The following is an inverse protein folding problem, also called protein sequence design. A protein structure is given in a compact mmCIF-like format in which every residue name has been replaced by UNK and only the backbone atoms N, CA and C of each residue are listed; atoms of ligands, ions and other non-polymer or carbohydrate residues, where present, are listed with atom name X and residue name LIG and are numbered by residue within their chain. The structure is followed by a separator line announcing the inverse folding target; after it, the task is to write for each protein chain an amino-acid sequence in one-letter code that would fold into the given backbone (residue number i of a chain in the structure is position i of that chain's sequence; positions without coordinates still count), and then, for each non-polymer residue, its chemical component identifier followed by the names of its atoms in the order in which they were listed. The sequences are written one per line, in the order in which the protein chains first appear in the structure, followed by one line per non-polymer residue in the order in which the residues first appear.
data_IF_519883695370
#
_entry.id   IF_519883695370
#
_cell.length_a   1.000
_cell.length_b   1.000
_cell.length_c   1.000
_cell.angle_alpha   90.00
_cell.angle_beta   90.00
_cell.angle_gamma   90.00
#
_symmetry.space_group_name_H-M   'P 1'
#
loop_
_entity.id
_entity.type
_entity.pdbx_description
1 polymer ?
#
# COMPACT_ATOMS: atom_id res chain seq x y z
N UNK A 1 11.44 2.87 -24.79
CA UNK A 1 10.63 3.84 -25.26
C UNK A 1 10.16 4.45 -24.59
N UNK A 2 11.07 5.18 -23.69
CA UNK A 2 10.24 6.21 -22.20
C UNK A 2 9.09 7.22 -22.47
N UNK A 3 8.23 6.86 -21.91
CA UNK A 3 7.18 7.61 -22.28
C UNK A 3 7.61 8.09 -20.40
N UNK A 4 7.76 9.51 -20.87
CA UNK A 4 7.83 10.43 -19.52
C UNK A 4 6.52 11.11 -19.81
N UNK A 5 5.65 10.90 -19.16
CA UNK A 5 4.47 11.82 -18.89
C UNK A 5 4.39 12.44 -17.85
N UNK A 6 4.02 13.53 -18.34
CA UNK A 6 4.00 15.13 -17.79
C UNK A 6 3.61 14.86 -16.06
N UNK A 7 4.17 15.50 -15.40
CA UNK A 7 3.50 16.05 -13.79
C UNK A 7 2.57 16.33 -13.99
N UNK A 8 1.33 16.46 -13.19
CA UNK A 8 0.47 17.96 -12.61
C UNK A 8 -1.07 17.19 -13.27
N UNK A 9 -1.94 17.20 -12.30
CA UNK A 9 -3.36 17.40 -12.22
C UNK A 9 -4.32 16.11 -12.40
N UNK A 10 -3.85 15.19 -11.45
CA UNK A 10 -4.95 13.86 -10.86
C UNK A 10 -3.92 12.96 -9.81
N UNK A 11 -3.76 13.93 -8.67
CA UNK A 11 -3.34 13.52 -7.47
C UNK A 11 -3.74 13.65 -6.23
N UNK A 12 -4.96 14.80 -6.50
CA UNK A 12 -5.42 15.21 -5.21
C UNK A 12 -6.59 15.38 -4.86
N UNK A 13 -7.40 14.82 -5.98
CA UNK A 13 -9.10 14.83 -5.53
C UNK A 13 -9.36 13.57 -4.20
N UNK A 14 -8.23 12.17 -4.28
CA UNK A 14 -8.47 11.48 -3.25
C UNK A 14 -8.72 11.81 -1.80
N UNK A 15 -7.45 12.91 -1.72
CA UNK A 15 -7.15 13.22 -0.40
C UNK A 15 -7.66 14.54 0.51
N UNK A 16 -8.99 14.91 0.16
CA UNK A 16 -9.46 16.44 0.56
C UNK A 16 -10.56 16.74 0.49
N UNK A 17 -11.77 16.06 0.34
CA UNK A 17 -12.76 16.63 0.49
C UNK A 17 -13.47 16.41 1.45
N UNK A 18 -13.44 15.45 3.03
CA UNK A 18 -13.51 15.58 4.17
C UNK A 18 -12.57 15.97 5.42
N UNK A 19 -11.63 16.31 4.47
CA UNK A 19 -10.40 17.27 6.18
C UNK A 19 -10.64 18.54 5.65
N UNK A 20 -11.58 19.05 4.72
CA UNK A 20 -11.38 20.45 4.82
C UNK A 20 -12.42 21.61 5.70
N UNK A 21 -13.30 20.62 6.08
CA UNK A 21 -14.31 21.24 7.15
C UNK A 21 -13.48 21.05 8.52
N UNK A 22 -12.29 20.23 8.84
CA UNK A 22 -11.88 19.85 10.36
C UNK A 22 -10.95 21.33 10.47
N UNK A 23 -10.19 21.71 9.72
CA UNK A 23 -9.03 22.82 9.56
C UNK A 23 -9.77 24.23 10.07
N UNK A 24 -11.17 24.64 9.73
CA UNK A 24 -12.24 25.67 10.33
C UNK A 24 -12.16 25.73 11.82
N UNK A 25 -12.31 24.65 12.28
CA UNK A 25 -13.04 24.24 13.83
C UNK A 25 -11.77 23.90 15.08
N UNK A 26 -10.10 24.34 14.31
CA UNK A 26 -8.96 24.70 15.02
C UNK A 26 -8.82 25.63 15.77
N UNK A 27 -9.59 26.85 15.21
CA UNK A 27 -9.52 28.12 16.26
C UNK A 27 -10.24 28.17 17.03
N UNK A 28 -10.92 27.31 17.94
CA UNK A 28 -11.45 27.56 19.34
C UNK A 28 -10.67 26.93 20.30
N UNK A 29 -9.39 27.29 20.89
CA UNK A 29 -8.82 27.14 21.87
C UNK A 29 -9.74 26.63 23.25
N UNK A 30 -9.59 25.07 23.95
CA UNK A 30 -10.38 24.79 25.16
C UNK A 30 -9.39 24.89 26.33
N UNK A 31 -9.57 25.79 27.38
CA UNK A 31 -9.23 25.68 28.74
C UNK A 31 -9.49 24.00 29.24
N UNK A 32 -8.40 23.91 29.34
CA UNK A 32 -8.08 22.80 30.82
C UNK A 32 -9.03 22.36 31.71
N UNK A 33 -9.97 21.33 31.46
CA UNK A 33 -10.41 20.30 32.62
C UNK A 33 -10.54 18.77 32.61
N UNK A 34 -9.82 18.10 33.25
CA UNK A 34 -9.55 16.89 33.03
C UNK A 34 -10.65 15.70 32.99
N UNK A 35 -11.73 16.34 33.46
CA UNK A 35 -13.05 15.23 34.30
C UNK A 35 -14.13 14.83 33.21
N UNK A 36 -14.40 15.62 32.21
CA UNK A 36 -15.06 15.34 31.40
C UNK A 36 -14.97 15.18 29.62
N UNK A 37 -14.27 13.55 29.49
CA UNK A 37 -14.44 13.60 27.98
C UNK A 37 -15.27 12.52 27.39
N UNK A 38 -15.73 12.41 26.10
CA UNK A 38 -16.82 11.20 26.44
C UNK A 38 -16.73 10.28 25.51
N UNK A 39 -17.41 8.68 25.55
CA UNK A 39 -16.13 8.20 24.66
C UNK A 39 -16.25 7.75 23.55
N UNK A 40 -15.86 8.49 22.83
CA UNK A 40 -15.53 8.51 21.17
C UNK A 40 -14.57 9.65 21.18
N UNK A 41 -13.63 9.83 22.08
CA UNK A 41 -12.02 10.53 22.06
C UNK A 41 -11.18 9.13 22.49
N UNK A 42 -11.77 8.21 22.66
CA UNK A 42 -10.71 6.46 22.87
C UNK A 42 -10.38 6.34 21.59
N UNK A 43 -11.26 6.85 20.15
CA UNK A 43 -10.58 5.97 18.97
C UNK A 43 -9.09 6.89 18.39
N UNK A 44 -8.69 8.04 19.28
CA UNK A 44 -7.77 9.08 18.32
C UNK A 44 -6.36 8.72 19.25
N UNK A 45 -6.04 7.73 19.87
CA UNK A 45 -5.02 7.18 20.36
C UNK A 45 -5.31 5.77 20.09
N UNK A 46 -5.14 5.65 18.50
CA UNK A 46 -4.39 4.33 18.27
C UNK A 46 -3.06 4.10 18.41
N UNK A 47 -2.75 3.31 19.54
CA UNK A 47 -1.11 2.98 19.82
C UNK A 47 -0.55 2.22 18.27
N UNK A 48 0.39 3.18 17.60
CA UNK A 48 1.21 2.36 16.88
C UNK A 48 0.98 0.86 16.83
N UNK A 49 0.67 0.12 15.49
CA UNK A 49 0.26 -0.66 14.92
C UNK A 49 1.62 -1.70 14.99
N UNK A 50 1.77 -2.86 16.77
CA UNK A 50 2.71 -3.74 16.24
C UNK A 50 2.46 -4.00 15.05
N UNK A 51 3.70 -3.91 14.25
CA UNK A 51 4.19 -4.53 13.47
C UNK A 51 4.01 -6.51 13.50
N UNK A 52 2.62 -6.75 12.83
CA UNK A 52 2.64 -8.16 12.71
C UNK A 52 3.86 -9.11 12.11
N UNK A 53 4.79 -9.45 12.76
CA UNK A 53 5.84 -10.91 12.36
C UNK A 53 4.97 -11.56 11.42
N UNK A 54 4.33 -12.01 10.19
CA UNK A 54 4.06 -12.46 9.78
C UNK A 54 4.73 -13.38 8.93
N UNK A 55 5.48 -14.31 9.67
CA UNK A 55 6.06 -15.37 9.10
C UNK A 55 6.31 -15.81 8.07
N UNK A 56 4.80 -15.82 7.15
CA UNK A 56 4.40 -16.30 5.86
C UNK A 56 3.99 -15.27 5.02
N UNK A 57 4.98 -15.52 3.71
CA UNK A 57 3.93 -14.32 2.35
C UNK A 57 2.40 -14.29 2.87
N UNK A 58 1.99 -13.31 2.04
CA UNK A 58 0.15 -13.33 1.83
C UNK A 58 0.40 -13.39 -0.02
N UNK A 59 -0.44 -14.52 -0.21
CA UNK A 59 -1.17 -14.76 -1.09
C UNK A 59 -1.81 -13.83 -1.74
N UNK A 60 -2.34 -13.14 -2.96
CA UNK A 60 -3.18 -12.71 -3.17
C UNK A 60 -4.39 -13.27 -4.12
N UNK A 61 -5.51 -13.98 -3.49
CA UNK A 61 -6.39 -14.94 -4.48
C UNK A 61 -7.38 -13.82 -5.50
N UNK A 62 -6.38 -13.29 -6.88
CA UNK A 62 -7.12 -12.00 -7.75
C UNK A 62 -8.58 -12.83 -8.23
N UNK A 63 -8.76 -13.97 -8.28
CA UNK A 63 -9.93 -14.39 -9.01
C UNK A 63 -11.42 -14.31 -7.99
N UNK A 64 -10.57 -14.26 -6.84
CA UNK A 64 -12.11 -13.92 -5.98
C UNK A 64 -11.93 -12.71 -4.95
N UNK A 65 -10.62 -12.00 -4.97
CA UNK A 65 -10.92 -10.68 -4.05
C UNK A 65 -10.60 -9.54 -5.34
N UNK A 66 -10.52 -9.68 -6.00
CA UNK A 66 -10.26 -8.55 -7.37
C UNK A 66 -11.48 -9.12 -8.42
N UNK A 67 -12.72 -8.96 -8.34
CA UNK A 67 -13.57 -9.00 -8.93
C UNK A 67 -13.67 -8.37 -10.86
N UNK A 68 -13.22 -6.74 -10.26
CA UNK A 68 -12.93 -6.12 -11.52
C UNK A 68 -11.71 -6.41 -12.19
N UNK A 69 -11.78 -6.92 -13.15
CA UNK A 69 -10.30 -6.93 -14.28
C UNK A 69 -10.19 -5.63 -14.60
N UNK A 70 -8.68 -4.99 -14.43
CA UNK A 70 -8.03 -4.03 -15.21
C UNK A 70 -8.69 -4.17 -16.62
N UNK A 71 -9.10 -2.74 -16.82
CA UNK A 71 -9.03 -2.73 -18.66
C UNK A 71 -8.51 -0.99 -18.79
N UNK A 72 -8.69 -0.66 -20.27
CA UNK A 72 -7.89 0.84 -20.49
C UNK A 72 -8.90 1.70 -19.89
N UNK A 73 -10.26 1.98 -19.69
CA UNK A 73 -11.44 2.23 -19.09
C UNK A 73 -11.53 2.61 -17.45
N UNK A 74 -11.17 1.70 -16.73
CA UNK A 74 -11.72 1.65 -15.40
C UNK A 74 -10.65 1.39 -14.61
N UNK A 75 -9.39 1.55 -14.81
CA UNK A 75 -8.07 1.89 -13.88
C UNK A 75 -7.85 2.51 -12.76
N UNK A 76 -9.16 3.69 -12.57
CA UNK A 76 -9.65 4.61 -11.58
C UNK A 76 -10.45 3.03 -10.75
N UNK A 77 -11.12 2.63 -10.95
CA UNK A 77 -11.91 1.72 -9.75
C UNK A 77 -10.92 0.48 -9.53
N UNK A 78 -10.78 -0.10 -10.48
CA UNK A 78 -9.53 -0.98 -10.44
C UNK A 78 -8.75 -0.97 -9.39
N UNK A 79 -8.05 0.58 -9.07
CA UNK A 79 -6.96 0.62 -8.59
C UNK A 79 -7.70 1.08 -7.08
N UNK A 80 -8.53 1.94 -7.14
CA UNK A 80 -9.41 2.05 -5.93
C UNK A 80 -10.13 0.50 -4.88
N UNK A 81 -10.35 -0.74 -5.58
CA UNK A 81 -10.05 -1.97 -5.57
C UNK A 81 -8.92 -2.39 -5.07
N UNK A 82 -7.82 -2.55 -5.45
CA UNK A 82 -6.31 -3.30 -5.31
C UNK A 82 -6.05 -2.24 -4.36
N UNK A 83 -5.77 -0.98 -4.21
CA UNK A 83 -5.67 -0.72 -2.96
C UNK A 83 -5.99 -0.60 -1.36
N UNK A 84 -7.56 -0.99 -1.61
CA UNK A 84 -8.09 -1.32 -0.56
C UNK A 84 -7.78 -2.68 -0.52
N UNK A 85 -7.24 -3.36 -1.05
CA UNK A 85 -7.14 -5.12 -0.75
C UNK A 85 -5.57 -4.70 0.04
N UNK A 86 -4.77 -4.36 -0.68
CA UNK A 86 -3.48 -4.12 0.04
C UNK A 86 -3.34 -3.61 1.08
N UNK A 87 -4.69 -2.49 1.83
CA UNK A 87 -4.40 -2.20 2.71
C UNK A 87 -4.98 -2.93 4.31
N UNK A 88 -5.85 -4.03 3.34
CA UNK A 88 -6.55 -4.75 4.24
C UNK A 88 -5.50 -6.05 5.01
N UNK A 89 -4.60 -6.31 4.05
CA UNK A 89 -3.40 -6.62 4.31
C UNK A 89 -2.20 -6.63 4.85
N UNK A 90 -1.80 -4.74 5.21
CA UNK A 90 -0.37 -4.40 4.93
C UNK A 90 0.22 -4.42 4.62
N UNK A 91 -0.31 -4.34 3.05
CA UNK A 91 0.59 -4.58 1.83
C UNK A 91 1.04 -3.14 0.81
N UNK A 92 0.46 -2.46 1.00
CA UNK A 92 0.20 -0.98 -0.06
C UNK A 92 2.10 -0.29 0.23
N UNK A 93 3.05 -0.48 1.40
CA UNK A 93 3.93 -0.41 1.18
C UNK A 93 4.89 -0.37 0.13
N UNK A 94 4.76 -2.22 -0.57
CA UNK A 94 5.30 -2.72 -1.65
C UNK A 94 5.00 -2.03 -2.86
N UNK A 95 3.77 -1.41 -3.44
CA UNK A 95 3.51 -0.54 -4.18
C UNK A 95 3.43 0.61 -4.04
N UNK A 96 3.87 1.34 -2.98
CA UNK A 96 4.00 2.99 -2.61
C UNK A 96 5.50 2.79 -2.95
N UNK A 97 6.22 1.34 -2.90
CA UNK A 97 7.49 1.96 -2.73
C UNK A 97 8.76 2.47 -0.92
N UNK A 98 7.43 2.39 0.05
CA UNK A 98 8.06 2.79 1.02
C UNK A 98 7.93 1.97 1.69
N UNK A 99 7.94 0.31 1.76
CA UNK A 99 8.51 -0.47 2.30
C UNK A 99 10.18 -1.04 1.08
N UNK A 100 11.02 -0.86 1.57
CA UNK A 100 12.15 -0.80 0.67
C UNK A 100 12.78 -2.16 0.57
N UNK A 101 13.64 -2.87 -0.05
CA UNK A 101 13.77 -4.44 0.16
C UNK A 101 15.15 -4.12 0.96
N UNK A 102 15.22 -4.92 2.22
CA UNK A 102 16.80 -5.50 3.14
C UNK A 102 17.26 -5.57 2.26
N UNK A 103 18.76 -5.58 3.13
CA UNK A 103 20.35 -5.85 2.44
C UNK A 103 19.67 -7.43 2.38
N UNK A 104 20.53 -7.71 1.06
CA UNK A 104 20.50 -9.55 0.90
C UNK A 104 20.99 -10.48 1.41
N UNK A 105 22.15 -9.48 2.46
CA UNK A 105 22.90 -10.33 3.27
C UNK A 105 23.63 -9.29 4.21
N UNK A 106 23.24 -10.32 5.79
CA UNK A 106 23.55 -10.03 6.59
C UNK A 106 25.00 -10.18 7.44
N UNK A 107 25.72 -9.87 8.85
CA UNK A 107 26.78 -9.83 9.34
C UNK A 107 26.01 -11.26 10.61
N UNK A 108 26.15 -12.53 10.79
CA UNK A 108 26.42 -13.08 12.18
C UNK A 108 27.14 -13.93 12.45
N UNK A 109 27.58 -13.84 13.30
CA UNK A 109 28.63 -14.29 14.12
C UNK A 109 30.11 -14.08 12.91
N UNK A 110 30.21 -13.26 13.08
CA UNK A 110 31.04 -12.27 12.05
C UNK A 110 31.34 -13.19 10.57
N UNK A 111 30.55 -13.91 10.06
CA UNK A 111 30.35 -14.14 8.75
C UNK A 111 29.20 -13.29 8.24
N UNK A 112 29.52 -13.46 6.88
CA UNK A 112 28.33 -13.04 5.91
C UNK A 112 27.41 -14.44 5.52
N UNK A 113 26.11 -13.85 5.94
CA UNK A 113 25.03 -15.12 5.42
C UNK A 113 23.67 -14.08 4.73
N UNK A 114 23.35 -15.03 3.95
CA UNK A 114 21.52 -14.94 3.45
C UNK A 114 20.78 -13.70 4.19
N UNK A 115 20.26 -12.83 4.24
CA UNK A 115 19.19 -12.23 4.65
C UNK A 115 18.03 -12.63 4.76
N UNK A 116 17.11 -13.74 5.73
CA UNK A 116 15.91 -14.54 5.48
C UNK A 116 14.96 -12.89 4.91
N UNK A 117 14.73 -11.74 6.44
CA UNK A 117 14.20 -10.73 5.88
C UNK A 117 13.78 -10.22 4.02
N UNK A 118 15.38 -10.10 3.60
CA UNK A 118 15.10 -9.59 1.76
C UNK A 118 14.20 -11.23 1.09
N UNK A 119 14.68 -12.26 1.60
CA UNK A 119 13.70 -13.45 0.56
C UNK A 119 12.75 -13.23 1.26
N UNK A 120 12.56 -13.11 2.30
CA UNK A 120 10.53 -12.94 2.61
C UNK A 120 10.40 -11.54 1.39
N UNK A 121 10.96 -10.69 1.55
CA UNK A 121 9.93 -9.10 0.94
C UNK A 121 10.03 -9.15 -0.82
N UNK A 122 10.94 -10.41 -1.28
CA UNK A 122 11.26 -10.64 -2.24
C UNK A 122 9.86 -11.44 -2.53
N UNK A 123 9.81 -12.44 -1.87
CA UNK A 123 9.09 -13.86 -2.04
C UNK A 123 7.39 -12.83 -2.24
N UNK A 124 6.82 -11.37 -1.29
CA UNK A 124 5.69 -10.94 -0.89
C UNK A 124 5.55 -9.71 -2.21
N UNK A 125 6.56 -9.15 -2.82
CA UNK A 125 6.44 -8.30 -3.76
C UNK A 125 5.92 -9.17 -5.27
N UNK A 126 6.66 -10.64 -5.58
CA UNK A 126 6.61 -10.95 -6.44
C UNK A 126 4.95 -11.74 -6.66
N UNK A 127 4.62 -12.23 -4.84
CA UNK A 127 2.93 -12.58 -4.89
C UNK A 127 2.12 -11.11 -5.77
N UNK A 128 2.23 -10.02 -5.07
CA UNK A 128 1.63 -8.74 -5.28
C UNK A 128 1.84 -8.92 -7.06
N UNK A 129 3.25 -8.84 -7.25
CA UNK A 129 2.82 -8.36 -8.87
C UNK A 129 2.32 -9.47 -9.79
N UNK A 130 2.44 -10.83 -9.06
CA UNK A 130 1.47 -11.67 -9.61
C UNK A 130 0.27 -11.40 -9.44
N UNK A 131 -0.49 -10.99 -8.46
CA UNK A 131 -1.83 -10.48 -8.07
C UNK A 131 -2.00 -9.73 -9.50
N UNK A 132 -1.35 -8.48 -9.51
CA UNK A 132 -1.55 -7.04 -10.13
C UNK A 132 -1.95 -7.93 -11.73
N UNK A 133 -1.10 -8.45 -12.34
CA UNK A 133 -1.00 -9.35 -13.28
C UNK A 133 -2.03 -10.15 -13.73
N UNK A 134 -2.44 -11.17 -12.78
CA UNK A 134 -3.86 -11.92 -12.78
C UNK A 134 -4.93 -10.85 -12.56
N UNK A 135 -4.88 -9.98 -12.43
CA UNK A 135 -6.17 -9.15 -12.43
C UNK A 135 -5.99 -8.35 -13.45
N UNK A 136 -5.23 -8.52 -13.87
CA UNK A 136 -5.59 -7.69 -15.35
C UNK A 136 -6.25 -8.52 -16.56
N UNK A 137 -6.64 -7.54 -17.87
CA UNK A 137 -7.14 -8.12 -19.02
C UNK A 137 -6.01 -8.55 -20.12
N UNK A 138 -6.35 -9.35 -21.27
CA UNK A 138 -4.86 -9.80 -21.96
C UNK A 138 -4.61 -8.42 -22.60
N UNK A 139 -5.65 -7.86 -23.24
CA UNK A 139 -5.36 -6.13 -23.96
C UNK A 139 -4.36 -5.53 -23.12
N UNK A 140 -4.60 -5.57 -21.60
CA UNK A 140 -3.82 -4.68 -21.41
C UNK A 140 -2.11 -5.10 -20.28
N UNK A 141 -1.94 -6.46 -20.26
CA UNK A 141 -0.82 -7.09 -20.06
C UNK A 141 0.49 -7.23 -20.55
N UNK A 142 0.31 -6.63 -21.72
CA UNK A 142 1.70 -6.54 -22.44
C UNK A 142 2.36 -4.85 -22.03
N UNK A 143 1.69 -3.93 -21.29
CA UNK A 143 2.05 -2.79 -20.58
C UNK A 143 2.64 -2.93 -19.05
N UNK A 144 1.95 -3.98 -18.59
CA UNK A 144 2.55 -4.69 -16.90
C UNK A 144 3.43 -5.60 -16.81
N UNK A 145 3.64 -6.31 -17.60
CA UNK A 145 4.62 -7.78 -18.21
C UNK A 145 5.75 -7.59 -17.71
N UNK A 146 6.02 -6.28 -18.71
CA UNK A 146 7.50 -6.14 -18.48
C UNK A 146 8.51 -5.12 -16.98
N UNK A 147 7.41 -5.27 -16.25
CA UNK A 147 7.57 -4.53 -15.34
C UNK A 147 8.31 -6.05 -13.79
N UNK A 148 9.28 -5.51 -13.24
CA UNK A 148 10.18 -6.48 -12.45
C UNK A 148 9.92 -6.58 -11.26
N UNK A 149 8.92 -5.47 -10.55
CA UNK A 149 8.81 -5.57 -9.13
C UNK A 149 7.22 -4.49 -8.98
N UNK A 150 6.63 -4.60 -7.99
CA UNK A 150 5.39 -3.99 -7.94
C UNK A 150 5.16 -2.34 -8.23
N UNK A 151 5.96 -1.78 -7.44
CA UNK A 151 6.39 -0.80 -7.15
C UNK A 151 6.53 0.11 -8.67
N UNK A 152 6.84 -0.64 -9.97
CA UNK A 152 7.07 -0.21 -11.01
C UNK A 152 6.15 -0.41 -11.74
N UNK A 153 4.85 -0.90 -11.22
CA UNK A 153 3.72 -0.62 -12.21
C UNK A 153 2.98 0.64 -11.60
#
# INVERSE_FOLDING_TARGET
MVIAAGSDLVDDQWRCDRCSRALELSKVTPKNDSSQLPAYLRCLYFPFLMATENTSPVAINASAQLPLKLTLKNFVSWRAQFDALLMGFNLEGYVEGTTQPPPKEIQKDGKTVSNPDYNFWLQQDKLILHAIIASTLESVLPCIASSKSSDTI
#
